data_IF_381997009522
#
_entry.id   IF_381997009522
#
_cell.length_a   1.000
_cell.length_b   1.000
_cell.length_c   1.000
_cell.angle_alpha   90.00
_cell.angle_beta   90.00
_cell.angle_gamma   90.00
#
_symmetry.space_group_name_H-M   'P 1'
#
loop_
_entity.id
_entity.type
_entity.pdbx_description
1 polymer ?
#
# COMPACT_ATOMS: atom_id res chain seq x y z
N UNK A 1 60.26 -78.53 -11.17
CA UNK A 1 60.36 -77.04 -10.24
C UNK A 1 59.11 -76.56 -10.09
N UNK A 2 58.25 -76.89 -8.84
CA UNK A 2 56.73 -76.10 -8.26
C UNK A 2 57.36 -74.40 -8.17
N UNK A 3 56.18 -73.83 -8.67
CA UNK A 3 56.00 -72.58 -7.84
C UNK A 3 55.06 -71.75 -7.49
N UNK A 4 54.94 -71.63 -6.27
CA UNK A 4 53.77 -71.84 -5.55
C UNK A 4 53.30 -70.31 -5.51
N UNK A 5 51.39 -70.30 -6.23
CA UNK A 5 50.84 -69.50 -5.58
C UNK A 5 49.35 -69.59 -4.86
N UNK A 6 48.89 -69.02 -3.99
CA UNK A 6 47.98 -69.54 -3.62
C UNK A 6 46.71 -69.64 -4.18
N UNK A 7 45.32 -70.34 -3.76
CA UNK A 7 44.36 -69.79 -4.76
C UNK A 7 43.15 -68.49 -3.68
N UNK A 8 42.54 -67.47 -4.55
CA UNK A 8 41.67 -66.75 -3.67
C UNK A 8 40.82 -67.12 -3.06
N UNK A 9 40.73 -67.00 -2.04
CA UNK A 9 39.62 -67.46 -1.20
C UNK A 9 37.83 -66.58 -1.41
N UNK A 10 37.43 -66.77 -1.35
CA UNK A 10 35.94 -66.48 -1.36
C UNK A 10 35.17 -65.51 -2.73
N UNK A 11 33.90 -66.02 -2.92
CA UNK A 11 32.80 -66.12 -3.81
C UNK A 11 31.88 -65.30 -2.40
N UNK A 12 31.99 -63.79 -2.15
CA UNK A 12 30.69 -63.66 -1.63
C UNK A 12 29.94 -62.75 -2.12
N UNK A 13 29.10 -63.28 -2.71
CA UNK A 13 27.63 -62.42 -3.01
C UNK A 13 27.14 -61.17 -2.14
N UNK A 14 27.45 -60.49 -2.74
CA UNK A 14 27.46 -58.93 -2.18
C UNK A 14 26.14 -58.32 -2.89
N UNK A 15 25.28 -58.41 -2.30
CA UNK A 15 23.94 -57.54 -2.41
C UNK A 15 24.58 -56.16 -2.81
N UNK A 16 24.24 -55.96 -4.49
CA UNK A 16 24.71 -54.47 -5.10
C UNK A 16 23.60 -53.58 -3.45
N UNK A 17 24.02 -52.99 -2.85
CA UNK A 17 23.68 -51.95 -1.89
C UNK A 17 23.38 -51.07 -2.80
N UNK A 18 22.16 -50.72 -2.98
CA UNK A 18 22.23 -49.40 -4.55
C UNK A 18 23.06 -48.46 -3.35
N UNK A 19 23.26 -47.52 -4.22
CA UNK A 19 24.34 -46.68 -4.52
C UNK A 19 23.91 -45.53 -3.83
N UNK A 20 24.37 -44.72 -2.48
CA UNK A 20 23.71 -43.99 -1.98
C UNK A 20 23.23 -42.60 -2.74
N UNK A 21 23.19 -42.57 -3.79
CA UNK A 21 22.82 -41.04 -4.45
C UNK A 21 21.11 -41.60 -4.71
N UNK A 22 20.43 -42.34 -4.48
CA UNK A 22 18.97 -42.86 -4.00
C UNK A 22 18.65 -42.27 -3.08
N UNK A 23 19.28 -42.06 -2.20
CA UNK A 23 18.54 -41.46 -0.96
C UNK A 23 19.75 -39.94 -0.70
N UNK A 24 19.18 -39.34 -1.65
CA UNK A 24 19.04 -37.53 -1.89
C UNK A 24 17.79 -37.53 -0.99
N UNK A 25 17.64 -37.06 0.13
CA UNK A 25 16.34 -36.54 0.36
C UNK A 25 16.16 -35.43 -0.72
N UNK A 26 15.22 -35.70 -1.41
CA UNK A 26 14.14 -34.62 -2.23
C UNK A 26 14.11 -33.61 -1.57
N UNK A 27 15.24 -32.92 -2.17
CA UNK A 27 15.63 -31.20 -2.00
C UNK A 27 14.37 -30.31 -0.99
N UNK A 28 14.38 -29.85 -0.17
CA UNK A 28 13.57 -28.95 0.73
C UNK A 28 12.39 -28.11 -0.22
N UNK A 29 13.15 -27.85 -1.56
CA UNK A 29 12.34 -27.24 -2.78
C UNK A 29 11.04 -28.04 -2.70
N UNK A 30 10.08 -29.00 -2.64
CA UNK A 30 9.23 -29.71 -2.72
C UNK A 30 8.07 -28.94 -1.23
N UNK A 31 8.83 -29.02 -0.06
CA UNK A 31 8.00 -28.40 1.13
C UNK A 31 8.12 -26.97 0.80
N UNK A 32 9.11 -26.11 0.35
CA UNK A 32 9.14 -24.91 0.04
C UNK A 32 7.95 -24.45 -0.82
N UNK A 33 7.30 -25.64 -1.55
CA UNK A 33 6.84 -24.45 -3.21
C UNK A 33 5.47 -25.05 -2.51
N UNK A 34 4.81 -26.16 -1.46
CA UNK A 34 4.03 -26.47 -1.02
C UNK A 34 3.80 -25.11 0.21
N UNK A 35 4.54 -24.90 0.54
CA UNK A 35 4.32 -23.48 1.78
C UNK A 35 4.24 -22.09 0.57
N UNK A 36 5.07 -22.13 -0.14
CA UNK A 36 4.59 -21.28 -1.25
C UNK A 36 2.82 -20.63 -1.73
N UNK A 37 2.73 -22.08 -2.33
CA UNK A 37 1.14 -22.00 -2.77
C UNK A 37 0.15 -22.57 -1.64
N UNK A 38 0.50 -22.74 -0.38
CA UNK A 38 -0.51 -22.52 0.73
C UNK A 38 -0.63 -20.98 0.82
N UNK A 39 0.58 -19.97 1.03
CA UNK A 39 1.10 -18.55 1.01
C UNK A 39 -0.43 -18.02 0.59
N UNK A 40 0.16 -18.34 -1.30
CA UNK A 40 -0.16 -17.86 -2.22
C UNK A 40 -1.49 -17.86 -2.10
N UNK A 41 -2.15 -19.12 -1.93
CA UNK A 41 -3.76 -19.41 -1.64
C UNK A 41 -4.77 -18.90 -0.61
N UNK A 42 -3.81 -18.87 0.75
CA UNK A 42 -4.16 -18.22 1.34
C UNK A 42 -4.22 -16.17 1.56
N UNK A 43 -3.53 -16.11 1.17
CA UNK A 43 -3.51 -14.82 0.53
C UNK A 43 -3.74 -13.77 -0.27
N UNK A 44 -4.68 -14.75 -1.57
CA UNK A 44 -5.35 -14.65 -2.56
C UNK A 44 -4.22 -13.60 -3.69
N UNK A 45 -2.83 -14.27 -3.33
CA UNK A 45 -2.13 -12.76 -3.97
C UNK A 45 -2.18 -12.98 -5.58
N UNK A 46 -2.51 -13.83 -6.05
CA UNK A 46 -2.51 -13.74 -7.80
C UNK A 46 -4.14 -13.34 -7.97
N UNK A 47 -5.57 -13.33 -7.69
CA UNK A 47 -6.23 -12.42 -7.46
C UNK A 47 -6.03 -10.85 -7.31
N UNK A 48 -5.40 -10.70 -6.16
CA UNK A 48 -5.19 -9.16 -5.96
C UNK A 48 -4.20 -8.88 -6.92
N UNK A 49 -3.14 -9.41 -7.17
CA UNK A 49 -2.09 -9.16 -8.29
C UNK A 49 -2.66 -8.85 -9.96
N UNK A 50 -4.17 -9.54 -10.02
CA UNK A 50 -4.58 -9.89 -11.03
C UNK A 50 -5.51 -8.46 -11.11
N UNK A 51 -6.19 -8.01 -10.13
CA UNK A 51 -6.81 -6.97 -10.06
C UNK A 51 -6.31 -5.56 -10.11
N UNK A 52 -5.15 -5.56 -9.44
CA UNK A 52 -4.17 -4.40 -9.30
C UNK A 52 -3.76 -3.65 -10.86
N UNK A 53 -3.30 -5.30 -11.58
CA UNK A 53 -3.50 -5.19 -13.27
C UNK A 53 -3.79 -4.39 -13.98
N UNK A 54 -4.64 -5.06 -13.82
CA UNK A 54 -6.57 -4.85 -14.63
C UNK A 54 -6.63 -3.30 -13.91
N UNK A 55 -6.81 -2.84 -13.00
CA UNK A 55 -6.69 -1.72 -13.03
C UNK A 55 -6.13 -0.13 -12.97
N UNK A 56 -4.53 -0.79 -13.19
CA UNK A 56 -4.02 -0.21 -13.56
C UNK A 56 -3.83 -0.10 -15.28
N UNK A 57 -4.07 -1.28 -15.57
CA UNK A 57 -4.56 -0.53 -17.47
C UNK A 57 -5.94 -0.28 -17.57
N UNK A 58 -6.69 -0.25 -16.65
CA UNK A 58 -8.15 0.36 -17.01
C UNK A 58 -8.23 1.97 -16.50
N UNK A 59 -7.65 2.18 -15.61
CA UNK A 59 -8.10 3.90 -14.87
C UNK A 59 -6.42 4.45 -15.41
N UNK A 60 -5.34 4.16 -15.57
CA UNK A 60 -4.23 4.67 -15.93
C UNK A 60 -4.28 5.76 -14.74
N UNK A 61 -3.94 5.23 -13.19
CA UNK A 61 -3.38 6.50 -12.42
C UNK A 61 -2.37 7.43 -12.72
N UNK A 62 -2.42 8.59 -12.15
CA UNK A 62 -1.66 9.62 -12.03
C UNK A 62 -0.25 9.18 -11.33
N UNK A 63 -0.11 8.50 -10.61
CA UNK A 63 0.41 7.94 -9.68
C UNK A 63 0.52 6.35 -9.67
N UNK A 64 1.24 5.37 -10.37
CA UNK A 64 0.82 4.30 -10.33
C UNK A 64 1.65 3.63 -9.81
N UNK A 65 2.57 3.53 -8.53
CA UNK A 65 2.98 3.28 -8.11
C UNK A 65 2.47 3.81 -6.19
N UNK A 66 1.66 4.67 -6.03
CA UNK A 66 0.63 5.26 -5.00
C UNK A 66 -0.34 4.66 -5.09
N UNK A 67 -0.86 4.02 -6.51
CA UNK A 67 -2.46 3.11 -6.39
C UNK A 67 -2.00 1.83 -6.14
N UNK A 68 -0.71 1.30 -6.68
CA UNK A 68 -0.48 -0.52 -5.77
C UNK A 68 -0.57 0.07 -4.63
N UNK A 69 0.57 0.47 -4.07
CA UNK A 69 0.23 0.59 -2.57
C UNK A 69 -1.00 0.61 -1.90
N UNK A 70 -1.84 1.70 -2.28
CA UNK A 70 -3.29 2.11 -2.05
C UNK A 70 -4.12 0.44 -2.55
N UNK A 71 -4.06 -0.24 -3.31
CA UNK A 71 -4.52 -1.18 -3.81
C UNK A 71 -4.39 -2.52 -2.78
N UNK A 72 -3.06 -2.25 -2.53
CA UNK A 72 -2.97 -3.44 -1.41
C UNK A 72 -3.26 -3.23 0.16
N UNK A 73 -3.18 -1.81 0.54
CA UNK A 73 -3.55 -1.79 1.97
C UNK A 73 -5.38 -1.33 1.87
N UNK A 74 -5.53 -0.80 1.03
CA UNK A 74 -7.09 -0.67 1.04
C UNK A 74 -8.29 -1.37 0.02
N UNK A 75 -7.90 -1.68 -0.92
CA UNK A 75 -8.60 -2.68 -2.12
C UNK A 75 -8.52 -1.47 -3.55
N UNK A 76 -8.09 -2.13 -4.20
CA UNK A 76 -8.42 -1.55 -5.94
C UNK A 76 -8.89 -0.34 -6.22
N UNK A 77 -10.57 -0.61 -5.53
CA UNK A 77 -11.70 0.51 -5.80
C UNK A 77 -11.35 1.80 -4.84
N UNK A 78 -10.43 1.34 -4.18
CA UNK A 78 -10.57 2.74 -2.94
C UNK A 78 -8.79 3.19 -3.57
N UNK A 79 -8.15 2.57 -3.91
CA UNK A 79 -7.46 3.38 -4.58
C UNK A 79 -7.25 4.15 -6.28
N UNK A 80 -8.39 4.18 -6.71
CA UNK A 80 -8.92 4.89 -7.98
C UNK A 80 -8.37 6.37 -7.68
N UNK A 81 -7.67 6.67 -8.28
CA UNK A 81 -7.01 8.40 -8.49
C UNK A 81 -8.13 8.95 -9.38
N UNK A 82 -8.62 9.95 -8.59
CA UNK A 82 -9.62 11.39 -9.13
C UNK A 82 -8.36 11.74 -10.30
N UNK A 83 -9.27 11.97 -11.39
CA UNK A 83 -8.50 12.47 -12.56
C UNK A 83 -7.74 13.94 -12.67
N UNK A 84 -8.51 14.68 -11.45
CA UNK A 84 -8.35 16.41 -11.68
C UNK A 84 -6.87 16.33 -10.80
N UNK A 85 -7.27 15.82 -9.00
CA UNK A 85 -6.76 15.61 -7.93
C UNK A 85 -5.15 15.31 -7.85
N UNK A 86 -5.51 14.02 -8.65
CA UNK A 86 -4.73 12.17 -8.48
C UNK A 86 -5.13 12.10 -6.89
N UNK A 87 -5.87 12.46 -6.54
CA UNK A 87 -5.94 11.88 -4.84
C UNK A 87 -6.92 10.42 -4.99
N UNK A 88 -6.65 9.65 -3.98
CA UNK A 88 -6.95 7.93 -3.82
C UNK A 88 -8.19 8.32 -3.29
N UNK A 89 -9.16 7.84 -3.39
CA UNK A 89 -10.90 7.36 -3.28
C UNK A 89 -10.53 7.48 -1.61
N UNK A 90 -9.78 6.41 -1.01
CA UNK A 90 -9.62 6.22 -0.01
C UNK A 90 -9.78 7.50 0.92
N UNK A 91 -8.59 8.31 0.61
CA UNK A 91 -7.76 9.88 1.36
C UNK A 91 -9.25 11.06 0.85
N UNK A 92 -9.95 11.45 0.01
CA UNK A 92 -11.08 11.89 -0.22
C UNK A 92 -11.84 11.60 0.63
N UNK A 93 -12.53 10.80 0.67
CA UNK A 93 -13.50 10.07 1.55
C UNK A 93 -13.37 10.51 2.89
N UNK A 94 -12.05 10.51 3.50
CA UNK A 94 -11.31 11.08 4.88
C UNK A 94 -11.82 12.71 4.99
N UNK A 95 -11.30 13.38 3.75
CA UNK A 95 -11.24 14.60 4.04
C UNK A 95 -12.56 14.79 4.07
N UNK A 96 -13.66 14.37 3.15
CA UNK A 96 -14.86 14.82 3.06
C UNK A 96 -15.67 14.39 4.62
N UNK A 97 -15.21 13.35 5.59
CA UNK A 97 -15.58 13.16 6.87
C UNK A 97 -15.18 14.58 7.47
N UNK A 98 -13.78 14.61 7.37
CA UNK A 98 -13.50 16.01 8.20
C UNK A 98 -14.15 17.21 7.79
N UNK A 99 -14.20 17.46 6.95
CA UNK A 99 -15.01 18.67 6.33
C UNK A 99 -16.39 19.02 6.73
N UNK A 100 -16.98 17.66 6.98
CA UNK A 100 -18.41 17.57 7.90
C UNK A 100 -18.40 18.01 9.55
N UNK A 101 -17.11 17.85 9.81
CA UNK A 101 -17.04 18.15 11.29
C UNK A 101 -16.68 19.63 11.03
N UNK A 102 -16.03 20.10 10.33
CA UNK A 102 -15.81 21.88 10.75
C UNK A 102 -16.84 22.44 10.05
N UNK A 103 -17.63 21.80 9.67
CA UNK A 103 -19.49 22.14 8.37
C UNK A 103 -20.24 21.88 9.73
N UNK A 104 -20.26 22.52 11.04
CA UNK A 104 -21.26 21.94 11.83
C UNK A 104 -22.57 22.47 11.80
N UNK A 105 -23.18 23.00 10.46
CA UNK A 105 -23.94 23.82 10.00
C UNK A 105 -24.71 22.91 9.17
N UNK A 106 -23.65 22.34 8.35
CA UNK A 106 -24.31 21.16 7.00
C UNK A 106 -24.83 22.46 6.02
N UNK A 107 -23.99 23.59 5.82
CA UNK A 107 -23.79 24.67 4.91
C UNK A 107 -23.33 24.23 3.38
N UNK A 108 -22.79 23.04 3.55
CA UNK A 108 -21.61 23.20 2.42
C UNK A 108 -20.38 23.75 1.86
N UNK A 109 -20.41 24.49 2.80
CA UNK A 109 -18.95 25.65 2.80
C UNK A 109 -18.53 26.20 4.01
N UNK A 110 -17.31 26.20 3.98
CA UNK A 110 -16.47 26.56 5.41
C UNK A 110 -16.08 28.05 5.33
N UNK A 111 -16.01 29.12 5.95
CA UNK A 111 -15.24 29.96 6.10
C UNK A 111 -13.18 29.94 6.12
N UNK A 112 -12.88 30.66 5.34
CA UNK A 112 -11.45 30.50 5.09
C UNK A 112 -10.72 30.72 6.41
N UNK A 113 -10.71 31.93 6.92
CA UNK A 113 -10.48 32.01 8.56
C UNK A 113 -10.35 30.54 9.56
N UNK A 114 -12.00 30.21 9.39
CA UNK A 114 -12.25 29.19 10.35
C UNK A 114 -11.19 27.91 9.95
N UNK A 115 -11.22 27.35 8.58
CA UNK A 115 -10.18 26.26 8.12
C UNK A 115 -9.02 26.72 8.68
N UNK A 116 -8.24 27.86 8.15
CA UNK A 116 -6.98 28.29 8.87
C UNK A 116 -6.82 28.04 10.39
N UNK A 117 -7.77 28.68 11.19
CA UNK A 117 -7.87 28.40 12.62
C UNK A 117 -7.91 26.81 13.03
N UNK A 118 -8.55 26.19 12.50
CA UNK A 118 -9.24 24.77 12.36
C UNK A 118 -7.14 23.71 11.92
N UNK A 119 -6.68 23.63 11.02
CA UNK A 119 -5.67 23.56 10.67
C UNK A 119 -4.55 24.00 11.68
N UNK A 120 -4.09 25.09 12.23
CA UNK A 120 -3.42 25.70 12.97
C UNK A 120 -3.71 24.79 14.43
N UNK A 121 -4.25 24.39 14.92
CA UNK A 121 -5.11 23.86 16.05
C UNK A 121 -4.76 22.63 16.39
N UNK A 122 -5.12 21.89 14.90
CA UNK A 122 -4.95 20.30 15.28
C UNK A 122 -4.33 19.81 14.06
N UNK A 123 -3.54 19.91 13.25
CA UNK A 123 -3.02 19.65 11.96
C UNK A 123 -1.70 20.36 12.56
N UNK A 124 -0.97 20.73 13.73
CA UNK A 124 0.53 21.73 13.35
C UNK A 124 1.75 20.55 13.89
N UNK A 125 1.04 19.06 14.26
CA UNK A 125 2.31 18.15 14.69
C UNK A 125 2.46 17.30 13.45
N UNK A 126 1.20 17.55 12.55
CA UNK A 126 1.81 16.76 11.04
C UNK A 126 2.28 17.40 10.09
N UNK A 127 1.98 18.18 9.92
CA UNK A 127 2.10 19.51 9.04
C UNK A 127 2.63 20.54 9.63
N UNK A 128 3.80 21.02 9.24
CA UNK A 128 4.70 22.38 9.44
C UNK A 128 4.05 23.65 9.43
N UNK A 129 4.02 24.26 10.11
CA UNK A 129 3.41 25.87 10.61
C UNK A 129 3.79 26.67 9.10
N UNK A 130 4.76 26.03 8.68
CA UNK A 130 5.43 26.73 7.19
C UNK A 130 4.87 25.82 5.86
N UNK A 131 4.38 24.76 5.95
CA UNK A 131 3.78 23.90 4.96
C UNK A 131 2.61 24.36 4.82
N UNK A 132 1.96 24.38 5.84
CA UNK A 132 0.61 24.99 5.99
C UNK A 132 0.12 26.17 5.45
N UNK A 133 1.09 27.20 5.80
CA UNK A 133 1.51 28.74 5.68
C UNK A 133 1.35 28.46 4.26
N UNK A 134 2.48 28.04 3.39
CA UNK A 134 2.63 28.14 1.76
C UNK A 134 1.33 27.02 1.27
N UNK A 135 0.75 26.43 1.63
CA UNK A 135 -0.77 25.76 1.22
C UNK A 135 -1.89 26.74 0.83
N UNK A 136 -1.87 27.93 1.81
CA UNK A 136 -2.53 28.76 2.23
C UNK A 136 -2.13 30.07 1.38
N UNK A 137 -1.20 30.12 1.16
CA UNK A 137 -1.22 31.95 0.61
C UNK A 137 -1.08 31.26 -0.96
N UNK A 138 -1.30 29.96 -1.25
CA UNK A 138 -1.57 29.91 -2.84
C UNK A 138 -2.70 29.94 -3.06
N UNK A 139 -3.73 29.80 -2.00
CA UNK A 139 -4.96 29.63 -2.25
C UNK A 139 -6.20 30.67 -2.55
N UNK A 140 -6.70 30.72 -3.22
CA UNK A 140 -7.84 31.92 -3.18
C UNK A 140 -9.23 31.58 -3.26
N UNK A 141 -9.31 31.88 -2.18
CA UNK A 141 -11.03 31.54 -1.94
C UNK A 141 -11.79 32.57 -2.71
N UNK A 142 -13.47 32.02 -3.19
CA UNK A 142 -14.19 32.86 -3.84
C UNK A 142 -14.34 34.23 -3.48
N UNK A 143 -15.27 34.98 -3.77
CA UNK A 143 -15.34 36.36 -3.60
C UNK A 143 -15.86 36.38 -2.19
N UNK A 144 -16.64 35.27 -1.76
CA UNK A 144 -17.16 35.25 -0.59
C UNK A 144 -16.36 34.89 0.70
N UNK A 145 -15.21 34.44 0.29
CA UNK A 145 -14.01 33.74 1.36
C UNK A 145 -14.72 32.72 1.75
N UNK A 146 -15.43 32.00 1.29
CA UNK A 146 -15.93 30.83 1.65
C UNK A 146 -15.15 29.61 0.60
N UNK A 147 -15.13 28.22 1.47
CA UNK A 147 -13.95 27.64 0.67
C UNK A 147 -15.52 26.10 0.35
N UNK A 148 -15.71 25.56 -0.66
CA UNK A 148 -16.49 24.49 -0.68
C UNK A 148 -15.96 23.62 -0.50
N UNK A 149 -16.82 22.18 -0.41
CA UNK A 149 -16.20 20.80 -0.74
C UNK A 149 -15.43 20.26 -1.53
N UNK A 150 -15.46 20.69 -2.16
CA UNK A 150 -14.51 20.52 -3.92
C UNK A 150 -13.06 21.31 -3.73
N UNK A 151 -13.28 22.57 -2.88
CA UNK A 151 -12.14 23.08 -2.84
C UNK A 151 -11.23 22.97 -1.98
N UNK A 152 -11.80 22.46 -0.83
CA UNK A 152 -11.50 21.71 0.21
C UNK A 152 -10.87 20.67 -0.47
N UNK A 153 -11.33 19.61 -1.02
CA UNK A 153 -10.49 18.37 -1.38
C UNK A 153 -9.50 18.63 -2.17
N UNK A 154 -9.48 19.65 -3.11
CA UNK A 154 -8.29 20.17 -4.17
C UNK A 154 -7.43 20.54 -3.02
N UNK A 155 -7.38 21.37 -2.41
CA UNK A 155 -6.54 22.11 -1.00
C UNK A 155 -5.71 21.24 -0.58
N UNK A 156 -6.26 20.27 0.01
CA UNK A 156 -5.96 19.22 0.95
C UNK A 156 -4.98 18.01 -0.17
N UNK A 157 -5.58 18.24 -1.92
CA UNK A 157 -4.47 16.77 -2.39
C UNK A 157 -3.27 17.37 -2.14
N UNK A 158 -2.84 18.35 -2.33
CA UNK A 158 -1.51 19.44 -2.62
C UNK A 158 -0.69 18.50 -1.90
N UNK A 159 -1.12 18.93 -0.27
CA UNK A 159 -0.50 17.93 0.81
C UNK A 159 -0.54 16.69 1.19
N UNK A 160 -1.84 15.82 0.69
CA UNK A 160 -1.48 14.59 0.60
C UNK A 160 -0.74 13.79 -0.46
N UNK A 161 -0.11 14.56 -1.85
CA UNK A 161 0.63 14.08 -2.83
C UNK A 161 2.16 13.71 -1.90
N UNK A 162 2.78 14.59 -0.91
CA UNK A 162 4.27 15.00 -0.10
C UNK A 162 4.38 13.94 1.25
N UNK A 163 2.64 13.15 1.43
CA UNK A 163 3.17 12.61 2.49
C UNK A 163 2.52 10.97 2.65
N UNK A 164 3.09 10.01 3.72
CA UNK A 164 2.93 8.26 3.27
C UNK A 164 1.06 8.28 4.01
N UNK A 165 0.57 7.28 3.60
CA UNK A 165 -0.72 6.88 3.89
C UNK A 165 -0.68 7.22 5.81
N UNK A 166 0.15 6.56 6.68
CA UNK A 166 0.54 6.60 7.96
C UNK A 166 0.34 8.11 8.22
N UNK A 167 0.75 8.67 7.71
CA UNK A 167 1.10 10.39 8.09
C UNK A 167 -0.24 11.16 7.76
N UNK A 168 -0.55 10.78 6.66
CA UNK A 168 -2.15 11.35 6.47
C UNK A 168 -3.62 10.80 7.06
N UNK A 169 -3.48 9.43 7.70
CA UNK A 169 -4.15 9.36 8.57
C UNK A 169 -3.87 9.83 9.85
N UNK A 170 -2.31 10.14 10.83
CA UNK A 170 -2.39 11.10 11.67
C UNK A 170 -2.68 12.39 11.68
N UNK A 171 -2.53 12.83 10.43
CA UNK A 171 -2.90 13.98 9.95
C UNK A 171 -4.90 14.21 10.13
N UNK A 172 -5.46 13.44 9.40
CA UNK A 172 -6.77 13.20 9.80
C UNK A 172 -7.40 13.37 11.30
N UNK A 173 -6.59 12.29 11.88
CA UNK A 173 -7.13 11.72 13.09
C UNK A 173 -7.00 12.75 14.30
N UNK A 174 -5.82 13.58 14.06
CA UNK A 174 -5.49 15.00 14.83
C UNK A 174 -6.71 15.82 14.47
N UNK A 175 -6.63 16.50 13.66
CA UNK A 175 -7.73 17.08 13.21
C UNK A 175 -9.30 16.72 13.73
N UNK A 176 -9.69 15.26 13.81
CA UNK A 176 -10.80 14.92 14.13
C UNK A 176 -10.96 15.05 15.43
N UNK A 177 -9.92 15.20 15.88
CA UNK A 177 -10.02 15.66 17.72
C UNK A 177 -10.57 16.59 18.21
#
# INVERSE_FOLDING_TARGET
MDSILPPRPGSRQGTVQGRHVDKLDVLPDELLKKQDEAYLAKHQLDVLFGEILQGLVKEMPTDPVQFIIDSVAYGVDQAVQDKESGMPLHRKLRLLDLFRIIDKQGTGRISFRAMQQYANRYGGQTLGAEELGSIFSDFKPGSDNLITQDEFVKFFSRVSKTITNAQFEAMVKEMMN
#
